data_IF_758316524270
#
_entry.id   IF_758316524270
#
_cell.length_a   1.000
_cell.length_b   1.000
_cell.length_c   1.000
_cell.angle_alpha   90.00
_cell.angle_beta   90.00
_cell.angle_gamma   90.00
#
_symmetry.space_group_name_H-M   'P 1'
#
loop_
_entity.id
_entity.type
_entity.pdbx_description
1 polymer ?
#
# COMPACT_ATOMS: atom_id res chain seq x y z
N UNK A 1 5.57 -24.07 10.89
CA UNK A 1 5.33 -22.88 11.21
C UNK A 1 4.46 -22.38 10.17
N UNK A 2 4.80 -22.24 8.32
CA UNK A 2 4.08 -21.44 7.97
C UNK A 2 2.76 -22.25 7.49
N UNK A 3 2.61 -23.54 7.34
CA UNK A 3 1.79 -24.76 7.31
C UNK A 3 0.68 -24.45 8.45
N UNK A 4 1.36 -24.04 10.12
CA UNK A 4 -0.08 -24.03 10.68
C UNK A 4 -0.67 -22.52 10.99
N UNK A 5 0.16 -21.55 10.13
CA UNK A 5 -0.78 -20.28 10.09
C UNK A 5 -1.18 -20.54 8.74
N UNK A 6 -1.16 -21.24 7.26
CA UNK A 6 -1.99 -21.59 6.68
C UNK A 6 -3.20 -22.25 7.43
N UNK A 7 -3.61 -23.09 8.13
CA UNK A 7 -4.29 -23.84 9.05
C UNK A 7 -5.23 -23.37 9.64
N UNK A 8 -4.95 -21.98 10.10
CA UNK A 8 -5.55 -21.31 10.96
C UNK A 8 -6.07 -20.59 10.13
N UNK A 9 -5.38 -19.89 8.98
CA UNK A 9 -5.96 -18.98 8.38
C UNK A 9 -7.59 -19.93 7.45
N UNK A 10 -7.12 -20.89 7.11
CA UNK A 10 -8.34 -21.41 6.35
C UNK A 10 -9.50 -21.97 7.07
N UNK A 11 -9.09 -22.28 8.57
CA UNK A 11 -10.58 -22.20 9.26
C UNK A 11 -11.27 -21.15 10.01
N UNK A 12 -10.74 -20.45 10.34
CA UNK A 12 -11.29 -18.73 10.51
C UNK A 12 -12.01 -17.81 9.59
N UNK A 13 -11.62 -18.46 7.67
CA UNK A 13 -11.84 -17.67 7.09
C UNK A 13 -13.43 -17.50 6.36
N UNK A 14 -13.95 -19.09 6.89
CA UNK A 14 -15.25 -18.91 6.32
C UNK A 14 -16.01 -18.37 7.53
N UNK A 15 -15.98 -18.40 8.66
CA UNK A 15 -16.64 -17.30 9.70
C UNK A 15 -16.44 -15.93 9.62
N UNK A 16 -15.34 -15.22 8.57
CA UNK A 16 -14.62 -14.15 8.89
C UNK A 16 -15.54 -13.55 8.11
N UNK A 17 -15.77 -14.59 6.34
CA UNK A 17 -16.49 -14.00 5.24
C UNK A 17 -18.01 -14.14 5.88
N UNK A 18 -18.51 -14.80 6.55
CA UNK A 18 -19.99 -14.80 6.88
C UNK A 18 -20.43 -13.48 7.62
N UNK A 19 -19.44 -13.19 8.76
CA UNK A 19 -19.80 -11.90 9.71
C UNK A 19 -19.74 -10.38 8.55
N UNK A 20 -18.69 -10.50 7.78
CA UNK A 20 -18.37 -9.53 6.68
C UNK A 20 -19.65 -9.36 5.93
N UNK A 21 -20.38 -10.35 4.92
CA UNK A 21 -21.53 -10.16 4.51
C UNK A 21 -22.49 -9.97 5.53
N UNK A 22 -22.87 -10.39 6.81
CA UNK A 22 -23.38 -9.49 7.34
C UNK A 22 -23.68 -8.32 8.06
N UNK A 23 -22.32 -7.95 8.44
CA UNK A 23 -22.19 -6.23 8.42
C UNK A 23 -22.24 -5.50 7.66
N UNK A 24 -21.88 -6.15 6.36
CA UNK A 24 -22.21 -5.34 4.72
C UNK A 24 -24.13 -5.06 4.52
N UNK A 25 -24.26 -6.06 4.88
CA UNK A 25 -26.13 -5.83 4.81
C UNK A 25 -26.96 -4.97 5.30
N UNK A 26 -26.37 -5.11 7.15
CA UNK A 26 -26.79 -4.11 7.96
C UNK A 26 -26.39 -2.83 7.55
N UNK A 27 -24.88 -2.59 7.13
CA UNK A 27 -24.51 -1.51 7.14
C UNK A 27 -25.87 -0.78 5.53
N UNK A 28 -25.90 -1.37 4.63
CA UNK A 28 -26.76 -1.19 3.75
C UNK A 28 -28.01 -0.64 3.99
N UNK A 29 -28.86 -1.93 5.15
CA UNK A 29 -30.22 -1.32 5.80
C UNK A 29 -30.36 0.34 6.38
N UNK A 30 -29.10 0.39 7.02
CA UNK A 30 -28.89 1.62 7.72
C UNK A 30 -28.67 2.71 7.14
N UNK A 31 -27.42 2.78 5.68
CA UNK A 31 -27.22 3.46 5.12
C UNK A 31 -28.61 4.34 4.33
N UNK A 32 -29.60 2.88 3.79
CA UNK A 32 -30.85 3.63 3.16
C UNK A 32 -31.72 4.25 4.16
N UNK A 33 -31.60 3.71 5.06
CA UNK A 33 -32.69 4.74 6.46
C UNK A 33 -32.23 6.31 6.62
N UNK A 34 -31.02 6.30 7.28
CA UNK A 34 -30.29 7.57 6.84
C UNK A 34 -30.20 8.36 5.86
N UNK A 35 -30.37 7.92 4.98
CA UNK A 35 -30.88 8.63 3.42
C UNK A 35 -31.94 9.66 3.56
N UNK A 36 -32.72 8.34 3.42
CA UNK A 36 -34.14 8.83 3.52
C UNK A 36 -34.58 9.98 4.72
N UNK A 37 -34.19 9.98 5.52
CA UNK A 37 -34.33 10.67 6.97
C UNK A 37 -33.03 11.63 6.83
N UNK A 38 -32.46 12.23 5.76
CA UNK A 38 -31.15 12.66 6.06
C UNK A 38 -31.28 14.14 6.79
N UNK A 39 -32.32 14.86 6.36
CA UNK A 39 -33.38 16.20 6.66
C UNK A 39 -33.36 15.80 8.21
N UNK A 40 -33.94 15.25 8.63
CA UNK A 40 -34.78 14.89 9.86
C UNK A 40 -33.11 14.66 10.83
N UNK A 41 -32.42 14.13 10.58
CA UNK A 41 -31.30 13.91 11.26
C UNK A 41 -30.52 14.58 11.50
N UNK A 42 -30.02 15.65 10.47
CA UNK A 42 -29.26 16.76 10.86
C UNK A 42 -29.73 17.84 10.69
N UNK A 43 -31.19 18.21 11.37
CA UNK A 43 -31.23 19.31 11.22
C UNK A 43 -31.41 20.29 10.08
N UNK A 44 -32.05 19.79 8.73
CA UNK A 44 -31.97 20.06 7.60
C UNK A 44 -30.41 20.16 6.74
N UNK A 45 -29.60 19.59 7.12
CA UNK A 45 -28.04 19.97 7.23
C UNK A 45 -27.60 21.13 7.51
N UNK A 46 -27.52 21.39 8.78
CA UNK A 46 -26.84 21.99 10.06
C UNK A 46 -25.79 21.28 10.82
N UNK A 47 -26.09 20.07 10.50
CA UNK A 47 -24.96 19.34 11.02
C UNK A 47 -24.93 18.36 9.83
N UNK A 48 -23.53 17.13 9.97
CA UNK A 48 -23.07 16.89 9.42
C UNK A 48 -23.00 15.03 9.67
N UNK A 49 -23.96 14.74 11.20
CA UNK A 49 -23.62 13.46 11.64
C UNK A 49 -24.68 13.56 12.52
N UNK A 50 -25.37 12.30 12.82
CA UNK A 50 -26.57 11.99 14.14
C UNK A 50 -26.33 10.73 14.94
N UNK A 51 -26.26 11.23 16.79
CA UNK A 51 -25.66 10.29 17.80
C UNK A 51 -26.90 9.63 17.40
N UNK A 52 -26.10 7.96 17.87
CA UNK A 52 -27.45 7.09 17.79
C UNK A 52 -27.21 6.46 19.34
N UNK A 53 -27.93 5.94 19.67
CA UNK A 53 -27.84 4.57 21.18
C UNK A 53 -26.43 4.11 21.19
N UNK A 54 -26.06 2.88 19.70
CA UNK A 54 -24.92 2.03 19.87
C UNK A 54 -23.57 3.35 19.02
N UNK A 55 -23.88 4.09 18.85
CA UNK A 55 -22.71 5.15 17.70
C UNK A 55 -23.22 5.96 17.28
N UNK A 56 -22.83 6.50 15.45
CA UNK A 56 -22.94 7.43 15.40
C UNK A 56 -22.96 7.26 13.91
N UNK A 57 -23.78 7.95 12.76
CA UNK A 57 -23.55 8.23 11.43
C UNK A 57 -22.90 9.92 10.90
N UNK A 58 -22.23 9.81 9.87
CA UNK A 58 -21.76 10.38 9.65
C UNK A 58 -21.64 10.69 8.21
N UNK A 59 -22.00 11.78 7.68
CA UNK A 59 -21.71 12.40 6.52
C UNK A 59 -20.48 12.64 5.81
N UNK A 60 -19.45 12.30 5.34
CA UNK A 60 -18.53 13.19 5.04
C UNK A 60 -18.14 13.11 3.30
N UNK A 61 -17.37 14.22 2.97
CA UNK A 61 -17.01 14.03 1.89
C UNK A 61 -15.76 13.78 1.84
N UNK A 62 -15.23 12.56 1.04
CA UNK A 62 -13.75 12.25 1.22
C UNK A 62 -13.04 13.37 0.52
N UNK A 63 -11.58 13.21 0.86
CA UNK A 63 -11.04 14.19 0.32
C UNK A 63 -10.41 13.81 -0.99
N UNK A 64 -10.77 14.83 -2.03
CA UNK A 64 -10.02 14.19 -3.85
C UNK A 64 -9.01 13.67 -3.37
N UNK A 65 -9.00 12.05 -4.06
CA UNK A 65 -8.05 11.09 -4.29
C UNK A 65 -7.84 11.39 -5.92
N UNK A 66 -6.17 11.01 -6.02
CA UNK A 66 -5.99 11.26 -7.37
C UNK A 66 -5.64 8.92 -7.87
N UNK A 67 -6.13 9.05 -8.86
CA UNK A 67 -5.94 7.59 -9.27
C UNK A 67 -5.54 7.41 -10.97
N UNK A 68 -3.98 6.63 -10.65
CA UNK A 68 -3.48 6.34 -12.34
C UNK A 68 -3.89 5.48 -12.38
N UNK A 69 -3.70 5.28 -14.35
CA UNK A 69 -3.80 3.65 -14.84
C UNK A 69 -2.37 4.03 -16.08
N UNK A 70 -1.65 3.09 -15.60
CA UNK A 70 -0.77 3.26 -17.23
C UNK A 70 0.42 4.29 -16.12
N UNK A 71 1.37 4.27 -14.92
CA UNK A 71 2.17 4.68 -14.88
C UNK A 71 3.37 5.69 -15.39
N UNK A 72 3.62 4.55 -16.31
CA UNK A 72 4.85 4.83 -17.07
C UNK A 72 4.52 5.88 -18.70
N UNK A 73 3.08 5.55 -19.12
CA UNK A 73 2.69 6.44 -20.01
C UNK A 73 2.40 7.73 -19.60
N UNK A 74 1.68 7.77 -18.24
CA UNK A 74 1.67 9.43 -17.95
C UNK A 74 2.76 9.77 -16.80
N UNK A 75 4.26 9.52 -16.29
CA UNK A 75 5.36 9.94 -16.47
C UNK A 75 5.60 10.30 -17.73
N UNK A 76 5.62 9.96 -18.94
CA UNK A 76 6.64 10.18 -20.29
C UNK A 76 5.49 11.81 -20.84
N UNK A 77 4.27 11.39 -20.87
CA UNK A 77 3.69 12.46 -20.86
C UNK A 77 3.86 13.89 -20.12
N UNK A 78 3.73 13.58 -18.68
CA UNK A 78 4.13 14.47 -17.96
C UNK A 78 5.55 15.10 -17.99
N UNK A 79 6.84 14.50 -18.67
CA UNK A 79 8.00 14.84 -19.17
C UNK A 79 7.59 15.58 -20.17
N UNK A 80 6.92 15.42 -21.10
CA UNK A 80 6.92 15.89 -22.55
C UNK A 80 5.68 17.10 -22.24
N UNK A 81 5.38 17.44 -21.16
CA UNK A 81 4.33 18.83 -20.65
C UNK A 81 4.87 19.69 -20.28
N UNK A 82 6.49 18.85 -19.52
CA UNK A 82 6.71 20.09 -18.64
C UNK A 82 6.62 20.19 -17.09
N UNK A 83 6.10 18.94 -16.56
CA UNK A 83 5.07 19.08 -15.56
C UNK A 83 5.81 18.04 -14.89
N UNK A 84 7.35 18.17 -14.73
CA UNK A 84 8.40 17.77 -13.99
C UNK A 84 7.71 17.53 -12.13
N UNK A 85 7.05 18.47 -11.72
CA UNK A 85 6.48 18.87 -10.36
C UNK A 85 6.09 17.58 -9.73
N UNK A 86 5.09 16.98 -10.82
CA UNK A 86 4.10 15.72 -10.13
C UNK A 86 5.24 14.65 -10.45
N UNK A 87 6.12 14.80 -11.00
CA UNK A 87 6.98 13.17 -10.79
C UNK A 87 8.13 13.25 -9.74
N UNK A 88 8.13 12.25 -8.80
CA UNK A 88 8.96 12.07 -7.96
C UNK A 88 10.08 11.52 -8.41
N UNK A 89 11.60 11.77 -8.03
CA UNK A 89 12.64 10.99 -8.47
C UNK A 89 13.35 10.87 -7.25
N UNK A 90 13.74 9.51 -7.44
CA UNK A 90 14.56 8.85 -6.32
C UNK A 90 16.00 8.73 -6.87
N UNK A 91 16.82 9.46 -6.17
CA UNK A 91 18.45 9.00 -6.74
C UNK A 91 18.71 8.48 -5.65
N UNK A 92 19.56 7.03 -6.74
CA UNK A 92 19.88 6.14 -5.93
C UNK A 92 21.75 5.93 -6.42
N UNK A 93 22.58 5.19 -5.26
CA UNK A 93 23.70 5.29 -5.71
C UNK A 93 24.20 3.99 -6.70
N UNK A 94 24.50 4.21 -7.95
CA UNK A 94 24.71 3.22 -8.59
C UNK A 94 26.02 2.15 -8.00
N UNK A 95 26.01 1.36 -6.99
CA UNK A 95 27.19 0.66 -6.83
C UNK A 95 28.06 -0.32 -8.05
N UNK A 96 27.09 -0.76 -8.82
CA UNK A 96 27.45 -1.83 -10.54
C UNK A 96 28.62 -1.01 -11.39
N UNK A 97 28.10 0.38 -11.35
CA UNK A 97 28.51 1.19 -12.09
C UNK A 97 29.90 1.54 -11.38
N UNK A 98 29.77 1.56 -10.06
CA UNK A 98 30.92 2.10 -9.13
C UNK A 98 32.33 1.11 -9.47
N UNK A 99 31.59 -0.51 -9.04
CA UNK A 99 32.88 -1.35 -9.40
C UNK A 99 33.44 -1.76 -10.71
N UNK A 100 32.84 -1.14 -11.67
CA UNK A 100 33.08 -1.53 -13.55
C UNK A 100 33.98 -0.20 -13.42
N UNK A 101 33.52 0.83 -12.74
CA UNK A 101 34.42 2.27 -12.87
C UNK A 101 35.68 2.89 -11.66
N UNK A 102 36.02 1.79 -10.66
CA UNK A 102 36.99 2.22 -9.58
C UNK A 102 37.61 2.99 -9.81
N UNK A 103 38.38 3.14 -10.49
CA UNK A 103 39.45 4.60 -10.19
C UNK A 103 38.57 6.05 -10.32
N UNK A 104 37.33 5.90 -11.33
CA UNK A 104 36.63 6.98 -11.43
C UNK A 104 36.44 7.55 -10.48
N UNK A 105 35.84 7.31 -8.93
CA UNK A 105 35.13 7.57 -7.56
C UNK A 105 36.06 6.94 -6.57
N UNK A 106 38.12 7.11 -6.66
CA UNK A 106 38.88 6.58 -5.79
C UNK A 106 38.67 7.96 -4.75
N UNK A 107 38.45 9.00 -5.16
CA UNK A 107 39.15 10.19 -4.32
C UNK A 107 37.58 10.78 -3.78
N UNK A 108 36.04 10.08 -3.69
CA UNK A 108 34.72 10.69 -3.47
C UNK A 108 35.11 10.36 -1.97
N UNK A 109 35.19 11.18 -1.09
CA UNK A 109 34.43 10.96 0.12
C UNK A 109 33.42 10.11 0.57
N UNK A 110 33.12 8.90 1.21
CA UNK A 110 32.30 8.66 1.35
C UNK A 110 32.19 6.99 0.57
N UNK A 111 32.79 7.10 -0.54
CA UNK A 111 33.23 5.82 -0.84
C UNK A 111 34.32 5.57 -0.45
N UNK A 112 34.05 3.54 0.09
CA UNK A 112 35.14 3.05 0.36
C UNK A 112 34.40 1.37 -0.51
N UNK A 113 35.80 0.86 -1.51
CA UNK A 113 35.78 -0.24 -2.15
C UNK A 113 36.51 -1.30 -1.53
N UNK A 114 36.15 -2.23 -0.77
CA UNK A 114 36.67 -3.27 0.13
C UNK A 114 36.81 -4.70 -1.29
N UNK A 115 38.22 -4.78 -1.50
CA UNK A 115 38.74 -6.13 -2.76
C UNK A 115 38.57 -7.21 -1.83
N UNK A 116 39.13 -8.19 -2.19
CA UNK A 116 40.04 -9.22 -1.24
C UNK A 116 39.98 -9.79 -0.06
N UNK A 117 38.66 -9.87 0.32
CA UNK A 117 38.25 -10.30 1.54
C UNK A 117 37.40 -11.94 0.89
N UNK A 118 38.63 -12.82 1.87
CA UNK A 118 37.76 -14.07 1.93
C UNK A 118 36.67 -14.52 2.50
N UNK A 119 35.50 -15.06 2.46
CA UNK A 119 34.62 -15.66 2.87
C UNK A 119 34.18 -17.36 2.79
N UNK A 120 34.43 -17.40 3.76
CA UNK A 120 34.08 -19.17 3.97
C UNK A 120 32.68 -19.62 4.23
N UNK A 121 32.40 -20.47 2.73
CA UNK A 121 30.87 -20.07 2.96
C UNK A 121 30.61 -21.99 2.56
N UNK A 122 29.64 -21.97 3.80
CA UNK A 122 29.22 -24.01 3.59
C UNK A 122 28.21 -23.75 2.73
N UNK A 123 27.97 -24.62 1.25
CA UNK A 123 26.71 -24.59 0.15
C UNK A 123 26.39 -26.25 0.46
N UNK A 124 25.25 -26.67 1.45
CA UNK A 124 24.34 -28.07 1.19
C UNK A 124 24.31 -27.81 0.01
N UNK A 125 24.55 -29.60 -0.51
CA UNK A 125 24.05 -30.08 -1.73
C UNK A 125 22.70 -30.00 -1.42
N UNK A 126 21.82 -29.91 -1.63
CA UNK A 126 20.06 -30.42 -1.75
C UNK A 126 20.22 -31.57 -2.60
N UNK A 127 19.99 -32.93 -1.79
CA UNK A 127 19.38 -34.46 -2.22
C UNK A 127 18.01 -33.93 -2.46
N UNK A 128 17.18 -34.03 -3.94
CA UNK A 128 16.17 -34.61 -3.74
C UNK A 128 15.64 -35.51 -4.15
N UNK A 129 14.53 -36.05 -3.04
CA UNK A 129 14.43 -37.28 -2.69
C UNK A 129 13.21 -37.93 -3.27
N UNK A 130 14.03 -38.75 -4.73
CA UNK A 130 13.07 -39.66 -5.59
C UNK A 130 11.93 -39.89 -5.48
#
# INVERSE_FOLDING_TARGET
MNDAIGDITARYAPLTESLKKRMAELQSGIQTWCEAHRDELTGNGKVKFANLTTGEVQWRNRPPSVSIRGADNVIELLRRLGLERFIRVKEEINKDAILNEKEAVKNIPGISIKSDIEDFSIIPFEQDVQ
#
